data_IF_882994902403
#
_entry.id   IF_882994902403
#
_cell.length_a   1.000
_cell.length_b   1.000
_cell.length_c   1.000
_cell.angle_alpha   90.00
_cell.angle_beta   90.00
_cell.angle_gamma   90.00
#
_symmetry.space_group_name_H-M   'P 1'
#
loop_
_entity.id
_entity.type
_entity.pdbx_description
1 polymer ?
#
# COMPACT_ATOMS: atom_id res chain seq x y z
N UNK A 1 -40.09 -12.12 -45.81
CA UNK A 1 -38.70 -12.99 -45.06
C UNK A 1 -37.60 -12.07 -45.41
N UNK A 2 -37.88 -11.07 -44.10
CA UNK A 2 -36.27 -9.78 -43.51
C UNK A 2 -36.01 -10.45 -42.28
N UNK A 3 -35.17 -11.62 -42.40
CA UNK A 3 -34.23 -11.65 -40.94
C UNK A 3 -33.43 -10.51 -40.40
N UNK A 4 -34.22 -10.05 -39.47
CA UNK A 4 -33.42 -9.51 -38.10
C UNK A 4 -31.80 -9.96 -38.03
N UNK A 5 -30.99 -8.79 -38.78
CA UNK A 5 -29.90 -9.24 -38.33
C UNK A 5 -29.48 -8.19 -37.22
N UNK A 6 -29.46 -8.54 -36.08
CA UNK A 6 -29.14 -7.71 -34.39
C UNK A 6 -27.95 -8.05 -34.29
N UNK A 7 -26.70 -7.09 -35.35
CA UNK A 7 -25.42 -7.48 -34.51
C UNK A 7 -25.34 -7.14 -33.52
N UNK A 8 -25.29 -7.76 -32.47
CA UNK A 8 -24.68 -7.70 -31.11
C UNK A 8 -23.84 -7.40 -30.81
N UNK A 9 -23.21 -6.39 -30.46
CA UNK A 9 -21.83 -5.70 -30.29
C UNK A 9 -21.66 -6.67 -29.25
N UNK A 10 -20.66 -7.17 -28.57
CA UNK A 10 -20.02 -7.62 -27.70
C UNK A 10 -19.70 -6.66 -27.14
N UNK A 11 -20.13 -5.67 -26.09
CA UNK A 11 -18.93 -4.40 -25.81
C UNK A 11 -18.10 -6.03 -24.66
N UNK A 12 -17.26 -6.23 -24.63
CA UNK A 12 -16.61 -6.13 -23.66
C UNK A 12 -16.50 -5.54 -22.19
N UNK A 13 -16.85 -6.12 -21.40
CA UNK A 13 -17.25 -4.83 -20.11
C UNK A 13 -16.34 -4.57 -19.39
N UNK A 14 -14.65 -6.05 -19.96
CA UNK A 14 -13.55 -6.19 -18.88
C UNK A 14 -12.72 -5.81 -20.42
N UNK A 15 -11.73 -5.14 -20.64
CA UNK A 15 -10.34 -5.62 -21.41
C UNK A 15 -9.13 -5.32 -20.12
N UNK A 16 -8.00 -6.24 -20.13
CA UNK A 16 -6.94 -6.93 -19.07
C UNK A 16 -6.04 -6.50 -20.11
N UNK A 17 -4.82 -6.09 -19.91
CA UNK A 17 -3.67 -6.40 -20.93
C UNK A 17 -2.67 -6.97 -20.00
N UNK A 18 -1.77 -8.08 -20.47
CA UNK A 18 -1.01 -8.50 -20.62
C UNK A 18 0.45 -8.68 -21.07
N UNK A 19 1.44 -8.88 -21.19
CA UNK A 19 2.64 -9.28 -21.49
C UNK A 19 2.49 -9.28 -23.15
N UNK A 20 3.89 -8.30 -23.80
CA UNK A 20 4.48 -8.76 -24.89
C UNK A 20 4.57 -9.99 -25.15
N UNK A 21 4.56 -11.16 -26.61
CA UNK A 21 5.35 -12.35 -26.91
C UNK A 21 6.14 -12.61 -27.50
N UNK A 22 6.63 -13.54 -27.70
CA UNK A 22 7.80 -13.39 -28.60
C UNK A 22 6.87 -14.15 -30.20
N UNK A 23 5.82 -14.73 -30.22
CA UNK A 23 5.14 -15.17 -30.81
C UNK A 23 3.87 -14.30 -30.56
N UNK A 24 2.58 -14.26 -31.32
CA UNK A 24 1.26 -14.28 -31.44
C UNK A 24 0.93 -15.19 -30.71
N UNK A 25 -0.03 -14.72 -29.74
CA UNK A 25 -1.03 -15.09 -28.58
C UNK A 25 -1.74 -16.32 -29.13
N UNK A 26 -2.42 -16.34 -30.43
CA UNK A 26 -3.03 -17.45 -30.88
C UNK A 26 -2.54 -18.29 -31.27
N UNK A 27 -1.16 -18.69 -31.16
CA UNK A 27 -0.01 -19.71 -31.42
C UNK A 27 0.32 -20.43 -30.34
N UNK A 28 -0.16 -20.02 -29.08
CA UNK A 28 0.55 -20.00 -27.66
C UNK A 28 0.40 -21.74 -27.48
N UNK A 29 -1.16 -22.49 -27.74
CA UNK A 29 -1.43 -23.72 -27.45
C UNK A 29 -0.12 -24.86 -28.65
N UNK A 30 -0.02 -24.07 -29.90
CA UNK A 30 0.86 -24.83 -31.02
C UNK A 30 2.20 -24.61 -30.25
N UNK A 31 2.57 -23.52 -29.86
CA UNK A 31 4.26 -23.35 -29.83
C UNK A 31 4.98 -24.40 -28.04
N UNK A 32 4.34 -24.72 -27.69
CA UNK A 32 4.24 -25.56 -26.26
C UNK A 32 5.14 -24.63 -25.38
N UNK A 33 6.72 -24.89 -25.14
CA UNK A 33 7.29 -24.07 -24.22
C UNK A 33 8.35 -23.25 -25.07
N UNK A 34 8.23 -22.99 -26.38
CA UNK A 34 8.80 -22.23 -27.17
C UNK A 34 7.84 -20.84 -27.07
N UNK A 35 6.71 -20.56 -26.43
CA UNK A 35 5.83 -19.50 -26.13
C UNK A 35 6.04 -18.97 -24.82
N UNK A 36 7.28 -17.27 -24.60
CA UNK A 36 7.08 -17.05 -23.21
C UNK A 36 6.78 -15.32 -23.50
N UNK A 37 6.51 -14.91 -22.43
CA UNK A 37 6.74 -13.38 -22.40
C UNK A 37 8.10 -13.07 -22.36
N UNK A 38 8.18 -11.55 -22.98
CA UNK A 38 9.09 -11.19 -23.66
C UNK A 38 9.31 -9.89 -22.55
N UNK A 39 8.08 -8.66 -22.71
CA UNK A 39 8.27 -7.61 -21.74
C UNK A 39 6.66 -7.23 -21.50
N UNK A 40 6.86 -6.58 -20.12
CA UNK A 40 5.40 -6.11 -19.16
C UNK A 40 5.79 -5.26 -18.65
N UNK A 41 5.31 -4.23 -18.83
CA UNK A 41 4.88 -3.04 -17.87
C UNK A 41 5.09 -3.72 -16.06
N UNK A 42 6.00 -2.90 -15.34
CA UNK A 42 5.93 -3.13 -14.44
C UNK A 42 4.98 -2.74 -13.46
N UNK A 43 4.04 -3.64 -12.75
CA UNK A 43 2.74 -3.08 -12.55
C UNK A 43 2.44 -3.46 -11.02
N UNK A 44 1.94 -2.49 -9.94
CA UNK A 44 1.56 -2.54 -8.93
C UNK A 44 -0.03 -2.63 -8.64
N UNK A 45 -0.75 -3.31 -7.97
CA UNK A 45 -2.30 -3.07 -7.36
C UNK A 45 -1.98 -2.77 -5.77
N UNK A 46 -2.99 -1.54 -5.26
CA UNK A 46 -3.32 -1.75 -4.29
C UNK A 46 -4.80 -1.84 -4.05
N UNK A 47 -5.34 -1.97 -3.26
CA UNK A 47 -6.86 -2.38 -2.99
C UNK A 47 -7.08 -1.89 -1.69
N UNK A 48 -8.67 -1.31 -1.27
CA UNK A 48 -8.44 -1.12 0.26
C UNK A 48 -9.09 -2.12 0.68
N UNK A 49 -9.31 -3.04 0.20
CA UNK A 49 -9.20 -4.42 1.02
C UNK A 49 -8.51 -5.14 2.17
N UNK A 50 -7.03 -4.36 1.53
CA UNK A 50 -6.01 -4.65 1.99
C UNK A 50 -5.81 -4.23 3.29
N UNK A 51 -6.57 -3.09 3.99
CA UNK A 51 -6.69 -2.23 4.92
C UNK A 51 -8.16 -2.32 5.40
N UNK A 52 -8.83 -3.16 5.40
CA UNK A 52 -9.98 -3.91 6.16
C UNK A 52 -10.28 -4.05 7.57
N UNK A 53 -8.96 -4.81 8.06
CA UNK A 53 -8.80 -4.73 9.53
C UNK A 53 -8.78 -2.99 9.96
N UNK A 54 -7.80 -2.50 9.49
CA UNK A 54 -7.38 -0.47 10.12
C UNK A 54 -8.75 -0.04 9.80
N UNK A 55 -9.36 0.40 8.79
CA UNK A 55 -10.46 1.09 8.59
C UNK A 55 -11.51 0.74 8.73
N UNK A 56 -12.44 1.83 9.55
CA UNK A 56 -13.72 2.06 10.46
C UNK A 56 -14.74 2.65 9.50
N UNK A 57 -14.36 3.52 9.07
CA UNK A 57 -15.24 4.49 8.35
C UNK A 57 -16.34 3.92 6.74
N UNK A 58 -15.69 2.88 6.39
CA UNK A 58 -16.75 1.97 5.31
C UNK A 58 -16.00 0.19 5.82
N UNK A 59 -17.16 -0.32 5.17
CA UNK A 59 -17.97 -1.87 5.29
C UNK A 59 -17.19 -2.57 3.92
N UNK A 60 -17.25 -3.68 3.65
CA UNK A 60 -16.72 -4.27 2.85
C UNK A 60 -16.61 -3.39 1.16
N UNK A 61 -17.35 -3.22 0.50
CA UNK A 61 -16.77 -2.92 -0.81
C UNK A 61 -16.84 -0.88 -1.16
N UNK A 62 -17.36 -0.67 0.12
CA UNK A 62 -17.92 1.04 0.21
C UNK A 62 -16.32 1.90 0.49
N UNK A 63 -15.98 2.97 -0.23
CA UNK A 63 -14.79 3.66 0.11
C UNK A 63 -15.29 5.04 0.28
N UNK A 64 -14.46 6.35 0.74
CA UNK A 64 -14.80 7.41 1.07
C UNK A 64 -13.58 8.09 1.48
N UNK A 65 -13.64 9.35 1.35
CA UNK A 65 -12.36 10.08 1.21
C UNK A 65 -11.79 9.91 2.72
N UNK A 66 -12.20 9.31 3.42
CA UNK A 66 -11.42 8.80 5.13
C UNK A 66 -10.22 7.90 4.65
N UNK A 67 -11.24 6.72 3.96
CA UNK A 67 -10.05 5.46 4.05
C UNK A 67 -9.17 5.48 2.77
N UNK A 68 -9.82 6.31 1.93
CA UNK A 68 -8.64 6.89 0.71
C UNK A 68 -7.69 7.34 0.95
N UNK A 69 -7.30 7.84 2.50
CA UNK A 69 -5.98 8.25 2.52
C UNK A 69 -4.98 7.48 2.66
N UNK A 70 -5.24 6.19 2.74
CA UNK A 70 -4.39 4.89 3.03
C UNK A 70 -4.01 4.77 1.15
N UNK A 71 -4.74 4.86 0.42
CA UNK A 71 -4.28 4.89 -0.68
C UNK A 71 -3.30 5.71 -1.40
N UNK A 72 -3.62 7.28 -0.91
CA UNK A 72 -2.74 7.65 -1.24
C UNK A 72 -1.29 8.24 -0.38
N UNK A 73 -1.41 7.53 0.42
CA UNK A 73 -0.04 7.50 1.32
C UNK A 73 0.64 6.58 0.40
N UNK A 74 0.04 5.33 0.37
CA UNK A 74 0.32 4.34 -0.48
C UNK A 74 1.35 4.70 -2.14
N UNK A 75 0.31 5.38 -2.71
CA UNK A 75 1.10 5.82 -4.03
C UNK A 75 1.60 6.92 -3.84
N UNK A 76 2.11 7.88 -3.02
CA UNK A 76 3.07 8.67 -2.62
C UNK A 76 4.62 7.69 -2.45
N UNK A 77 4.46 7.16 -1.36
CA UNK A 77 5.30 6.30 -0.91
C UNK A 77 6.16 5.36 -2.20
N UNK A 78 5.33 4.75 -3.29
CA UNK A 78 5.14 3.65 -3.93
C UNK A 78 6.14 4.64 -5.31
N UNK A 79 5.66 5.90 -5.67
CA UNK A 79 6.22 7.01 -6.45
C UNK A 79 7.56 7.65 -5.85
N UNK A 80 7.68 7.49 -4.69
CA UNK A 80 9.17 8.25 -4.42
C UNK A 80 9.83 7.21 -4.46
N UNK A 81 9.51 5.37 -4.06
CA UNK A 81 10.97 4.75 -4.46
C UNK A 81 11.24 4.43 -5.56
N UNK A 82 9.74 4.08 -6.50
CA UNK A 82 10.19 3.96 -7.88
C UNK A 82 11.09 4.86 -8.32
N UNK A 83 10.81 5.91 -8.56
CA UNK A 83 11.55 7.12 -9.20
C UNK A 83 12.94 7.53 -8.39
N UNK A 84 12.96 7.36 -7.25
CA UNK A 84 14.24 7.67 -6.45
C UNK A 84 15.49 6.76 -6.14
N UNK A 85 14.79 5.33 -5.95
CA UNK A 85 15.72 3.85 -5.16
C UNK A 85 16.03 3.74 -6.33
N UNK A 86 14.83 3.17 -7.45
CA UNK A 86 14.65 2.64 -9.04
C UNK A 86 15.30 3.42 -10.05
N UNK A 87 15.06 4.77 -9.77
CA UNK A 87 15.44 5.60 -11.53
C UNK A 87 14.30 5.91 -12.40
N UNK A 88 12.93 5.03 -12.04
CA UNK A 88 11.88 4.82 -12.91
C UNK A 88 11.50 6.47 -13.20
N UNK A 89 10.66 6.64 -14.82
CA UNK A 89 10.16 7.79 -15.23
C UNK A 89 9.07 7.85 -15.48
N UNK A 90 8.85 7.14 -16.42
CA UNK A 90 7.10 6.74 -16.78
C UNK A 90 6.23 6.00 -15.97
N UNK A 91 5.88 6.58 -15.04
CA UNK A 91 4.75 5.85 -14.26
C UNK A 91 3.83 6.47 -14.21
N UNK A 92 2.40 5.52 -14.44
CA UNK A 92 1.55 6.02 -14.39
C UNK A 92 0.04 5.28 -13.44
N UNK A 93 -0.69 6.11 -12.93
CA UNK A 93 -1.19 5.70 -11.61
C UNK A 93 -3.03 5.85 -12.14
N UNK A 94 -3.58 4.69 -12.23
CA UNK A 94 -4.76 4.89 -13.11
C UNK A 94 -5.75 3.80 -11.45
N UNK A 95 -6.81 5.14 -11.51
CA UNK A 95 -8.30 4.14 -10.47
C UNK A 95 -8.69 2.80 -10.92
N UNK A 96 -8.86 2.32 -9.96
CA UNK A 96 -9.56 0.49 -10.70
C UNK A 96 -10.56 0.30 -11.22
N UNK A 97 -11.68 2.06 -10.74
CA UNK A 97 -13.02 1.78 -11.24
C UNK A 97 -13.69 1.42 -9.69
N UNK A 98 -12.91 1.51 -8.83
CA UNK A 98 -13.52 0.74 -7.80
C UNK A 98 -13.23 1.34 -6.50
N UNK A 99 -12.35 0.91 -5.94
CA UNK A 99 -11.54 0.97 -4.73
C UNK A 99 -10.04 0.73 -4.42
N UNK A 100 -9.63 1.30 -5.50
CA UNK A 100 -7.92 0.74 -5.45
C UNK A 100 -7.27 1.65 -6.77
N UNK A 101 -6.34 1.76 -6.84
CA UNK A 101 -5.47 2.15 -8.06
C UNK A 101 -4.09 1.05 -8.51
N UNK A 102 -3.93 1.33 -9.82
CA UNK A 102 -2.78 0.49 -10.20
C UNK A 102 -1.63 1.48 -10.62
N UNK A 103 -0.58 1.02 -10.21
CA UNK A 103 0.71 1.65 -10.85
C UNK A 103 1.34 0.80 -12.28
N UNK A 104 1.42 1.40 -13.54
CA UNK A 104 2.14 1.28 -14.78
C UNK A 104 3.54 1.72 -14.34
N UNK A 105 4.71 0.79 -14.89
CA UNK A 105 5.99 1.63 -15.23
C UNK A 105 6.12 1.20 -16.25
N UNK A 106 6.74 1.98 -17.32
CA UNK A 106 6.16 2.14 -18.24
C UNK A 106 7.74 2.08 -19.01
N UNK A 107 8.35 2.44 -18.81
CA UNK A 107 10.20 2.26 -18.66
C UNK A 107 10.58 1.17 -19.30
N UNK A 108 11.24 1.30 -20.65
CA UNK A 108 11.76 0.30 -21.32
C UNK A 108 12.37 -0.78 -20.80
N UNK A 109 13.64 -0.42 -19.56
CA UNK A 109 13.97 -1.26 -18.71
C UNK A 109 13.09 -2.03 -17.57
N UNK A 110 12.43 -1.38 -17.01
CA UNK A 110 11.47 -2.07 -16.20
C UNK A 110 10.36 -3.12 -16.97
N UNK A 111 10.16 -2.59 -18.11
CA UNK A 111 9.54 -3.71 -19.11
C UNK A 111 10.22 -5.00 -19.67
N UNK A 112 11.08 -5.08 -19.15
CA UNK A 112 12.60 -6.35 -19.72
C UNK A 112 12.99 -6.76 -18.55
N UNK A 113 12.07 -6.43 -17.54
CA UNK A 113 12.45 -7.04 -16.17
C UNK A 113 12.35 -8.40 -15.62
N UNK A 114 13.01 -9.56 -15.33
CA UNK A 114 12.61 -10.56 -15.12
C UNK A 114 11.80 -11.02 -14.17
N UNK A 115 11.61 -11.89 -13.89
CA UNK A 115 10.11 -12.56 -12.57
C UNK A 115 11.36 -12.34 -11.25
N UNK A 116 12.17 -12.31 -11.49
CA UNK A 116 13.22 -12.69 -9.90
C UNK A 116 13.37 -11.33 -9.72
N UNK A 117 13.77 -10.20 -10.79
CA UNK A 117 14.30 -9.18 -10.82
C UNK A 117 13.02 -8.38 -10.30
N UNK A 118 11.47 -8.87 -10.95
CA UNK A 118 10.37 -8.15 -10.28
C UNK A 118 10.13 -8.83 -8.98
N UNK A 119 10.38 -9.79 -8.56
CA UNK A 119 10.41 -10.18 -6.99
C UNK A 119 11.16 -9.46 -5.85
N UNK A 120 12.21 -9.03 -6.54
CA UNK A 120 13.21 -8.32 -5.72
C UNK A 120 13.10 -7.17 -5.42
N UNK A 121 12.22 -6.13 -6.54
CA UNK A 121 11.77 -4.65 -6.09
C UNK A 121 10.54 -5.03 -5.23
N UNK A 122 9.67 -6.30 -5.51
CA UNK A 122 8.16 -5.99 -4.55
C UNK A 122 8.81 -6.61 -2.76
N UNK A 123 9.82 -7.38 -2.92
CA UNK A 123 10.62 -7.40 -1.32
C UNK A 123 11.15 -6.42 -0.43
N UNK A 124 11.44 -5.51 -1.74
CA UNK A 124 12.28 -4.41 -1.00
C UNK A 124 11.31 -2.99 -0.85
N UNK A 125 10.01 -3.36 -1.34
CA UNK A 125 9.02 -2.70 -0.96
C UNK A 125 7.74 -2.82 0.11
N UNK A 126 8.14 -4.03 0.49
CA UNK A 126 7.58 -4.19 1.35
C UNK A 126 7.63 -4.75 2.77
N UNK A 127 7.53 -3.76 3.77
CA UNK A 127 7.65 -4.04 4.99
C UNK A 127 6.37 -4.79 6.23
N UNK A 128 5.90 -5.01 5.52
CA UNK A 128 4.24 -5.57 6.12
C UNK A 128 4.69 -7.01 5.68
N UNK A 129 4.55 -8.09 6.70
CA UNK A 129 4.98 -8.87 6.43
C UNK A 129 3.35 -9.78 6.49
N UNK A 130 3.48 -11.29 5.56
CA UNK A 130 2.34 -12.21 5.47
C UNK A 130 2.06 -12.90 6.45
N UNK A 131 3.45 -13.39 7.04
CA UNK A 131 3.46 -14.47 7.77
C UNK A 131 2.64 -14.86 8.98
N UNK A 132 1.75 -14.01 9.46
CA UNK A 132 0.84 -14.24 9.89
C UNK A 132 1.32 -14.05 11.63
N UNK A 133 2.65 -13.10 11.68
CA UNK A 133 3.14 -12.80 13.50
C UNK A 133 1.90 -11.58 13.48
N UNK A 134 1.89 -11.53 15.46
CA UNK A 134 1.24 -10.70 15.45
C UNK A 134 1.85 -9.35 15.41
N UNK A 135 3.05 -9.29 15.27
CA UNK A 135 3.61 -8.16 15.26
C UNK A 135 4.51 -7.90 13.52
N UNK A 136 3.65 -7.60 13.04
CA UNK A 136 3.63 -7.43 11.37
C UNK A 136 4.96 -6.71 10.51
N UNK A 137 5.57 -5.69 11.53
CA UNK A 137 6.43 -4.84 10.96
C UNK A 137 7.70 -5.13 11.76
N UNK A 138 8.89 -5.52 11.19
CA UNK A 138 10.47 -5.77 11.97
C UNK A 138 11.47 -4.59 11.27
N UNK A 139 11.82 -3.77 11.80
CA UNK A 139 13.06 -3.00 11.13
C UNK A 139 14.31 -2.87 11.55
N UNK A 140 14.31 -4.44 12.10
CA UNK A 140 15.95 -5.19 12.79
C UNK A 140 16.92 -5.03 11.58
N UNK A 141 17.78 -4.50 11.85
CA UNK A 141 18.97 -4.37 10.45
C UNK A 141 18.09 -3.47 9.14
N UNK A 142 17.67 -2.87 9.32
CA UNK A 142 16.77 -2.01 8.29
C UNK A 142 16.86 -0.40 9.03
N UNK A 143 16.69 -0.22 9.84
CA UNK A 143 16.57 1.31 11.00
C UNK A 143 17.82 2.13 10.06
N UNK A 144 18.65 2.13 9.59
CA UNK A 144 19.41 2.97 8.82
C UNK A 144 18.87 3.28 7.23
N UNK A 145 18.25 2.38 6.75
CA UNK A 145 18.17 2.53 5.24
C UNK A 145 16.71 3.65 4.67
N UNK A 146 17.51 4.65 3.76
CA UNK A 146 16.91 5.72 3.28
C UNK A 146 15.32 5.52 3.25
N UNK A 147 14.77 4.51 2.57
CA UNK A 147 13.84 4.06 2.01
C UNK A 147 12.46 3.94 3.24
N UNK A 148 13.61 3.31 4.39
CA UNK A 148 12.52 3.08 5.42
C UNK A 148 12.27 4.37 6.33
N UNK A 149 13.25 4.82 6.34
CA UNK A 149 13.42 6.64 7.09
C UNK A 149 12.07 7.60 5.92
N UNK A 150 12.36 7.57 4.70
CA UNK A 150 11.38 8.47 3.65
C UNK A 150 10.23 7.64 3.89
N UNK A 151 9.89 6.56 3.99
CA UNK A 151 8.53 5.93 4.72
C UNK A 151 7.78 6.09 5.53
N UNK A 152 8.24 6.13 6.73
CA UNK A 152 8.11 6.55 8.09
C UNK A 152 7.65 8.17 8.06
N UNK A 153 8.53 8.94 7.40
CA UNK A 153 8.41 10.70 7.32
C UNK A 153 7.36 10.94 6.70
N UNK A 154 6.82 9.86 5.50
CA UNK A 154 5.74 9.52 4.93
C UNK A 154 4.01 9.33 5.38
N UNK A 155 4.53 8.46 5.73
CA UNK A 155 3.78 7.52 7.11
C UNK A 155 3.41 8.40 8.31
N UNK A 156 4.12 8.90 8.77
CA UNK A 156 3.71 9.69 10.08
C UNK A 156 3.16 11.64 9.79
N UNK A 157 3.82 12.01 8.63
CA UNK A 157 3.45 13.01 8.63
C UNK A 157 1.62 13.41 8.22
N UNK A 158 1.48 11.75 7.55
CA UNK A 158 0.14 11.80 7.25
C UNK A 158 -0.65 11.14 8.68
N UNK A 159 -0.59 10.76 9.48
CA UNK A 159 -1.29 9.84 10.80
C UNK A 159 -1.71 10.62 11.43
N UNK A 160 -1.45 11.72 12.05
CA UNK A 160 -2.60 12.65 12.61
C UNK A 160 -3.93 12.55 12.00
N UNK A 161 -4.50 12.76 10.75
CA UNK A 161 -5.45 12.69 10.24
C UNK A 161 -6.13 11.34 9.69
N UNK A 162 -5.37 10.27 9.79
CA UNK A 162 -5.61 8.80 9.68
C UNK A 162 -6.01 8.55 10.99
N UNK A 163 -5.67 8.85 12.01
CA UNK A 163 -6.33 8.62 13.55
C UNK A 163 -7.20 9.23 13.66
N UNK A 164 -7.79 10.58 13.30
CA UNK A 164 -8.89 11.29 13.42
C UNK A 164 -10.01 10.60 12.02
N UNK A 165 -9.86 10.11 10.75
CA UNK A 165 -10.06 9.65 10.05
C UNK A 165 -10.91 8.16 10.43
N UNK A 166 -10.56 7.70 10.63
CA UNK A 166 -10.39 5.67 11.29
C UNK A 166 -10.93 5.82 12.87
N UNK A 167 -10.72 6.67 13.58
CA UNK A 167 -10.43 6.35 14.99
C UNK A 167 -9.90 4.99 15.24
N UNK A 168 -8.77 4.74 15.11
CA UNK A 168 -9.09 3.03 14.67
C UNK A 168 -8.38 2.56 16.21
N UNK A 169 -7.74 2.89 16.80
CA UNK A 169 -7.48 3.08 17.92
C UNK A 169 -8.60 2.92 19.37
N UNK A 170 -10.01 3.22 18.60
CA UNK A 170 -11.26 2.73 19.60
C UNK A 170 -11.82 1.31 19.54
N UNK A 171 -10.90 0.47 18.66
CA UNK A 171 -10.75 -0.99 18.88
C UNK A 171 -9.95 -1.75 19.83
N UNK A 172 -10.43 -2.26 20.49
CA UNK A 172 -9.52 -3.42 21.55
C UNK A 172 -8.38 -4.60 20.80
N UNK A 173 -8.89 -4.39 19.56
CA UNK A 173 -7.92 -6.02 18.50
C UNK A 173 -6.92 -4.54 18.21
N UNK A 174 -6.89 -3.38 17.77
CA UNK A 174 -6.03 -2.28 17.37
C UNK A 174 -5.08 -2.27 18.53
N UNK A 175 -5.74 -1.80 19.89
CA UNK A 175 -4.93 -1.35 21.14
C UNK A 175 -3.99 -2.32 21.36
N UNK A 176 -4.92 -3.96 21.57
CA UNK A 176 -3.86 -5.13 21.20
C UNK A 176 -2.90 -5.28 20.83
N UNK A 177 -2.66 -4.97 19.58
CA UNK A 177 -1.60 -5.06 18.39
C UNK A 177 -0.53 -3.99 18.78
N UNK A 178 -1.05 -2.89 19.23
CA UNK A 178 0.30 -1.81 20.05
C UNK A 178 0.95 -2.51 20.81
N UNK A 179 0.33 -3.49 21.65
CA UNK A 179 1.47 -4.03 22.36
C UNK A 179 2.37 -5.05 22.11
N UNK A 180 2.47 -5.56 20.62
CA UNK A 180 3.25 -6.54 20.32
C UNK A 180 4.29 -5.48 19.90
N UNK A 181 4.34 -4.43 19.53
CA UNK A 181 5.41 -3.05 19.28
C UNK A 181 5.92 -1.99 20.83
N UNK A 182 5.02 -2.07 21.35
CA UNK A 182 5.10 -0.98 22.79
C UNK A 182 5.71 -2.44 24.21
N UNK A 183 6.37 -2.92 23.63
CA UNK A 183 6.60 -4.09 25.24
C UNK A 183 7.35 -2.95 26.56
N UNK A 184 7.26 -3.70 27.43
CA UNK A 184 7.74 -3.28 28.71
C UNK A 184 8.85 -2.71 28.50
N UNK A 185 9.79 -2.59 27.82
CA UNK A 185 11.05 -1.99 27.48
C UNK A 185 10.54 -0.39 27.39
N UNK A 186 8.94 -0.15 27.19
CA UNK A 186 8.36 1.26 27.74
C UNK A 186 7.35 1.40 28.41
N UNK A 187 8.12 1.27 29.80
CA UNK A 187 7.09 0.73 30.59
C UNK A 187 5.89 2.01 31.07
N UNK A 188 5.67 3.07 30.85
CA UNK A 188 4.63 4.06 31.08
C UNK A 188 4.19 4.27 29.71
N UNK A 189 4.50 3.54 28.66
CA UNK A 189 4.17 3.84 27.13
C UNK A 189 3.16 2.45 27.32
N UNK A 190 3.80 1.35 27.61
CA UNK A 190 3.00 0.08 28.00
C UNK A 190 1.87 0.06 29.21
N UNK A 191 2.40 0.26 30.08
CA UNK A 191 0.93 0.60 30.77
C UNK A 191 -0.29 1.64 30.51
N UNK A 192 -0.06 2.68 29.75
CA UNK A 192 -1.08 3.53 29.04
C UNK A 192 -1.85 3.11 28.11
N UNK A 193 -1.34 1.92 26.63
CA UNK A 193 -1.95 0.90 26.25
C UNK A 193 -2.46 -0.11 26.94
N UNK A 194 -1.99 -0.72 28.21
CA UNK A 194 -2.81 -1.48 29.11
C UNK A 194 -4.10 -1.20 29.34
N UNK A 195 -4.25 0.23 30.28
CA UNK A 195 -4.94 0.93 30.49
C UNK A 195 -6.15 1.19 29.36
N UNK A 196 -6.04 1.96 28.13
CA UNK A 196 -6.76 2.21 27.04
C UNK A 196 -7.27 0.71 26.36
N UNK A 197 -6.56 -0.82 26.58
CA UNK A 197 -7.46 -1.76 26.58
C UNK A 197 -8.74 -2.21 26.93
N UNK A 198 -8.63 -1.61 28.26
CA UNK A 198 -9.63 -1.92 29.54
C UNK A 198 -10.58 -0.76 29.34
N UNK A 199 -10.27 0.36 29.36
CA UNK A 199 -11.32 1.68 29.11
C UNK A 199 -11.95 1.86 27.84
N UNK A 200 -12.93 2.67 27.99
CA UNK A 200 -13.31 3.63 26.45
C UNK A 200 -12.24 4.19 26.06
N UNK A 201 -11.54 4.25 24.82
CA UNK A 201 -11.23 4.94 23.97
C UNK A 201 -12.04 6.08 22.86
N UNK A 202 -12.20 6.86 23.30
CA UNK A 202 -12.88 7.95 22.43
C UNK A 202 -12.21 8.81 21.50
N UNK A 203 -11.23 8.86 21.40
CA UNK A 203 -10.44 9.50 19.87
C UNK A 203 -9.05 8.67 20.31
N UNK A 204 -8.69 8.34 18.98
CA UNK A 204 -7.15 7.67 18.87
C UNK A 204 -6.13 8.61 18.58
N UNK A 205 -6.64 9.91 18.12
CA UNK A 205 -5.74 11.27 17.88
C UNK A 205 -5.23 11.59 19.22
N UNK A 206 -6.21 11.38 20.32
CA UNK A 206 -5.61 11.92 21.95
C UNK A 206 -4.70 10.90 22.39
N UNK A 207 -5.36 9.56 22.49
CA UNK A 207 -4.69 8.57 22.98
C UNK A 207 -2.89 8.72 22.14
N UNK A 208 -2.98 8.93 20.98
CA UNK A 208 -1.53 9.20 20.25
C UNK A 208 -0.83 10.03 20.88
N UNK A 209 -1.31 10.77 20.72
CA UNK A 209 -0.92 12.26 21.17
C UNK A 209 0.04 11.85 22.94
N UNK A 210 -1.13 11.34 23.77
CA UNK A 210 -0.37 10.80 25.08
C UNK A 210 0.84 10.35 25.04
N UNK A 211 0.39 8.65 24.26
CA UNK A 211 1.60 8.25 23.86
C UNK A 211 3.13 9.08 23.58
N UNK A 212 3.04 9.14 22.43
CA UNK A 212 4.05 10.88 22.03
C UNK A 212 4.31 11.22 23.19
N UNK A 213 3.70 11.95 23.73
CA UNK A 213 4.67 12.64 25.16
C UNK A 213 4.80 11.75 26.25
N UNK A 214 4.27 10.46 26.10
CA UNK A 214 5.16 9.50 27.14
C UNK A 214 6.62 8.96 26.41
N UNK A 215 6.43 9.17 25.30
CA UNK A 215 7.94 8.47 24.47
C UNK A 215 8.47 9.62 24.42
N UNK A 216 8.14 10.82 24.49
CA UNK A 216 9.45 12.27 24.78
C UNK A 216 9.95 12.45 23.16
N UNK A 217 8.77 12.18 21.94
CA UNK A 217 8.40 12.52 20.67
C UNK A 217 7.50 13.25 20.24
N UNK A 218 7.65 13.97 19.19
CA UNK A 218 6.86 15.21 18.54
C UNK A 218 5.17 14.33 17.94
N UNK A 219 4.44 14.72 18.62
CA UNK A 219 3.24 14.56 17.71
C UNK A 219 2.93 14.32 16.10
N UNK A 220 2.67 13.47 15.32
CA UNK A 220 2.00 13.51 14.16
C UNK A 220 1.53 15.19 13.87
N UNK A 221 0.83 15.93 14.55
CA UNK A 221 0.59 17.00 13.93
C UNK A 221 1.73 18.04 14.01
N UNK A 222 2.52 18.21 14.89
CA UNK A 222 3.31 18.78 15.36
C UNK A 222 4.44 18.57 14.14
N UNK A 223 4.97 17.32 13.90
CA UNK A 223 5.56 17.00 13.18
C UNK A 223 5.53 16.92 11.75
N UNK A 224 4.54 17.11 11.17
CA UNK A 224 4.03 17.67 10.09
C UNK A 224 3.72 19.36 9.66
N UNK A 225 3.60 20.17 11.09
CA UNK A 225 4.03 21.57 11.21
C UNK A 225 5.65 22.07 11.05
N UNK A 226 6.16 21.29 11.92
CA UNK A 226 7.62 21.10 11.53
C UNK A 226 8.12 21.48 10.32
N UNK A 227 9.48 22.27 10.06
CA UNK A 227 10.54 21.89 8.78
C UNK A 227 11.47 20.77 9.19
N UNK A 228 10.99 19.62 9.43
CA UNK A 228 11.92 18.35 9.79
C UNK A 228 12.94 18.55 8.41
N UNK A 229 13.53 19.11 8.27
CA UNK A 229 15.00 18.69 7.57
C UNK A 229 15.20 17.41 8.56
N UNK A 230 15.24 16.43 7.20
CA UNK A 230 16.11 15.05 7.58
C UNK A 230 17.41 15.57 7.95
N UNK A 231 18.32 16.61 7.98
CA UNK A 231 19.83 16.52 8.15
C UNK A 231 20.03 16.75 9.86
N UNK A 232 20.89 15.77 9.71
CA UNK A 232 22.16 15.97 11.33
C UNK A 232 20.90 15.53 12.46
N UNK A 233 19.92 15.83 12.63
CA UNK A 233 19.73 15.28 14.23
C UNK A 233 19.84 13.65 14.21
N UNK A 234 20.35 13.42 15.51
CA UNK A 234 19.61 11.72 16.01
C UNK A 234 18.31 11.29 15.96
N UNK A 235 18.06 10.51 15.16
CA UNK A 235 15.80 10.29 14.79
C UNK A 235 15.75 9.83 16.39
N UNK A 236 14.49 10.90 16.72
CA UNK A 236 14.07 10.72 17.66
C UNK A 236 12.95 9.82 17.86
N UNK A 237 13.01 8.83 17.16
CA UNK A 237 12.05 7.92 17.47
C UNK A 237 12.23 6.57 17.06
N UNK A 238 11.74 6.08 18.75
CA UNK A 238 12.17 4.47 18.71
C UNK A 238 11.74 3.46 17.27
N UNK A 239 12.97 2.46 17.54
CA UNK A 239 12.48 1.53 15.93
C UNK A 239 11.21 1.07 16.14
N UNK A 240 10.84 0.55 17.56
CA UNK A 240 9.61 -0.24 17.45
C UNK A 240 7.88 0.69 17.51
N UNK A 241 8.33 2.38 17.93
CA UNK A 241 7.50 3.34 17.48
C UNK A 241 7.20 3.62 16.38
N UNK A 242 8.12 3.60 15.20
CA UNK A 242 8.57 3.43 13.57
C UNK A 242 7.83 2.02 13.30
N UNK A 243 8.04 1.13 13.66
CA UNK A 243 7.33 -0.31 13.45
C UNK A 243 5.89 -0.17 13.24
N UNK A 244 5.63 0.77 14.44
CA UNK A 244 4.07 0.69 14.52
C UNK A 244 3.56 1.37 14.09
N UNK A 245 4.15 2.95 13.81
CA UNK A 245 3.75 3.72 12.79
C UNK A 245 3.22 2.89 11.33
N UNK A 246 4.17 2.22 11.20
CA UNK A 246 4.27 1.55 9.69
C UNK A 246 3.05 0.49 9.67
N UNK A 247 2.81 -0.51 10.57
CA UNK A 247 2.10 -1.45 10.47
C UNK A 247 0.28 -0.93 10.41
N UNK A 248 0.57 0.44 10.83
CA UNK A 248 -0.77 0.83 10.59
C UNK A 248 -1.14 2.24 9.34
N UNK A 249 -0.23 2.17 8.49
CA UNK A 249 -0.28 3.28 7.44
C UNK A 249 0.38 2.57 6.06
N UNK A 250 1.33 1.94 6.19
CA UNK A 250 2.46 1.52 5.21
C UNK A 250 1.53 0.40 4.10
N UNK A 251 2.12 0.89 2.75
CA UNK A 251 1.74 0.08 1.97
C UNK A 251 1.52 -1.27 1.95
N UNK A 252 0.06 -1.78 1.75
CA UNK A 252 -0.02 -3.10 1.39
C UNK A 252 0.12 -3.64 -0.06
N UNK A 253 1.48 -4.50 -0.70
CA UNK A 253 0.79 -4.47 -2.10
C UNK A 253 0.08 -6.11 -2.60
N UNK A 254 -0.92 -6.34 -3.29
CA UNK A 254 -0.76 -7.15 -4.18
C UNK A 254 0.66 -8.03 -4.86
N UNK A 255 1.64 -8.80 -3.95
CA UNK A 255 2.61 -8.86 -4.48
C UNK A 255 2.54 -10.13 -5.84
N UNK A 256 1.73 -10.91 -5.92
CA UNK A 256 1.51 -11.99 -7.21
C UNK A 256 1.04 -11.06 -8.44
N UNK A 257 0.51 -9.66 -8.52
CA UNK A 257 0.19 -8.67 -9.93
C UNK A 257 1.37 -8.70 -10.12
N UNK A 258 2.88 -8.60 -9.31
CA UNK A 258 4.04 -7.66 -9.71
C UNK A 258 4.76 -8.54 -9.90
N UNK A 259 4.72 -9.34 -8.98
CA UNK A 259 6.51 -10.55 -9.56
C UNK A 259 6.03 -11.51 -10.68
N UNK A 260 5.15 -11.85 -11.39
CA UNK A 260 5.05 -12.43 -12.42
C UNK A 260 4.21 -12.01 -13.76
N UNK A 261 5.14 -11.81 -14.82
CA UNK A 261 4.85 -11.64 -16.42
C UNK A 261 3.86 -11.99 -16.46
N UNK A 262 3.44 -12.84 -16.17
CA UNK A 262 2.61 -13.67 -17.39
C UNK A 262 0.66 -12.68 -16.94
N UNK A 263 1.16 -12.29 -15.15
CA UNK A 263 -0.41 -11.68 -14.54
C UNK A 263 -1.04 -10.87 -16.02
N UNK A 264 -2.58 -10.72 -15.55
CA UNK A 264 -3.10 -10.02 -16.21
C UNK A 264 -3.69 -8.68 -15.54
N UNK A 265 -3.53 -7.50 -16.03
CA UNK A 265 -4.05 -6.37 -15.06
C UNK A 265 -5.14 -5.69 -15.72
N UNK A 266 -6.02 -5.14 -15.40
CA UNK A 266 -7.76 -4.03 -16.40
C UNK A 266 -6.52 -2.95 -16.95
N UNK A 267 -6.91 -2.74 -18.53
CA UNK A 267 -6.54 -1.52 -18.56
C UNK A 267 -6.70 -0.51 -18.70
N UNK A 268 -6.05 0.35 -18.38
CA UNK A 268 -6.73 1.77 -18.75
C UNK A 268 -7.30 2.16 -19.10
N UNK A 269 -8.16 3.15 -18.98
CA UNK A 269 -9.23 3.54 -19.51
C UNK A 269 -10.62 3.09 -20.20
N UNK A 270 -11.20 1.51 -19.24
CA UNK A 270 -11.50 0.75 -19.53
C UNK A 270 -12.44 1.06 -18.17
N UNK A 271 -14.23 0.55 -18.64
CA UNK A 271 -15.61 0.79 -18.10
C UNK A 271 -15.56 0.23 -17.02
N UNK A 272 -15.16 -0.30 -15.37
CA UNK A 272 -15.57 -1.03 -14.47
C UNK A 272 -17.11 -1.83 -14.73
N UNK A 273 -17.26 -3.17 -15.00
CA UNK A 273 -18.51 -3.15 -15.12
C UNK A 273 -19.68 -2.99 -14.23
N UNK A 274 -18.97 -3.51 -12.89
CA UNK A 274 -20.29 -3.62 -11.57
C UNK A 274 -20.52 -2.08 -11.23
N UNK A 275 -19.79 -1.19 -11.85
CA UNK A 275 -19.79 0.63 -10.84
C UNK A 275 -20.02 1.52 -12.39
N UNK A 276 -19.90 1.03 -13.58
CA UNK A 276 -19.72 1.58 -14.43
C UNK A 276 -18.96 3.44 -14.49
N UNK A 277 -17.80 3.09 -13.90
CA UNK A 277 -17.06 4.24 -13.58
C UNK A 277 -15.90 3.92 -14.09
N UNK A 278 -15.52 5.00 -15.32
CA UNK A 278 -14.44 4.71 -15.42
C UNK A 278 -12.60 4.77 -14.74
N UNK A 279 -11.98 3.82 -15.67
CA UNK A 279 -10.73 3.69 -14.77
C UNK A 279 -9.21 4.64 -15.71
N UNK A 280 -9.32 5.24 -14.63
CA UNK A 280 -8.67 6.80 -15.26
C UNK A 280 -7.93 7.60 -13.97
#
# INVERSE_FOLDING_TARGET
MWHNVKRLYKFQANMFAGAVYNKPVSLMQLSGTDFHAVERELVFDIDMNDYDDLRTCCNDKRICQKCWRFISVAAEILTRALREDFGFKDILWVYSGRRGIHCWVCDARARGLPNDARSAIVDYLTLISSDGYKKRVNLAGLEGYPAVSRAFDICYRNFDELLADQNFLSSTAHLQSLLDYITDRFPKAHQLIQKACKEKVTSSAELFNELCRVLDVDTPAEYRKGNYKLSVRQDPFPTAFKEMVLAFSYPRLDAAVTKDMGHLLKSPFCIHAKTGRLQQ
#
